data_IF_545415554379
#
_entry.id   IF_545415554379
#
_cell.length_a   1.000
_cell.length_b   1.000
_cell.length_c   1.000
_cell.angle_alpha   90.00
_cell.angle_beta   90.00
_cell.angle_gamma   90.00
#
_symmetry.space_group_name_H-M   'P 1'
#
loop_
_entity.id
_entity.type
_entity.pdbx_description
1 polymer ?
#
# COMPACT_ATOMS: atom_id res chain seq x y z
N UNK A 1 7.59 -63.24 -7.93
CA UNK A 1 6.71 -62.12 -8.13
C UNK A 1 5.61 -62.23 -8.24
N UNK A 2 4.59 -62.00 -8.06
CA UNK A 2 2.88 -62.20 -8.35
C UNK A 2 2.50 -61.67 -9.39
N UNK A 3 1.70 -61.99 -10.49
CA UNK A 3 1.41 -61.76 -11.25
C UNK A 3 0.46 -60.46 -12.01
N UNK A 4 0.55 -59.10 -12.41
CA UNK A 4 -0.65 -58.38 -12.42
C UNK A 4 -1.71 -58.73 -12.91
N UNK A 5 -2.78 -58.85 -12.06
CA UNK A 5 -4.08 -59.05 -12.15
C UNK A 5 -4.66 -58.98 -13.71
N UNK A 6 -5.84 -59.52 -14.41
CA UNK A 6 -6.05 -58.99 -15.22
C UNK A 6 -7.01 -57.83 -15.65
N UNK A 7 -7.79 -57.33 -14.27
CA UNK A 7 -7.91 -55.50 -14.55
C UNK A 7 -6.96 -54.66 -14.84
N UNK A 8 -5.24 -55.05 -13.76
CA UNK A 8 -4.52 -54.01 -14.60
C UNK A 8 -3.32 -53.73 -15.62
N UNK A 9 -3.38 -55.39 -16.43
CA UNK A 9 -3.42 -55.08 -17.83
C UNK A 9 -4.45 -54.32 -18.69
N UNK A 10 -5.52 -54.20 -18.21
CA UNK A 10 -6.64 -53.71 -18.92
C UNK A 10 -6.76 -52.12 -18.87
N UNK A 11 -6.09 -51.69 -17.40
CA UNK A 11 -6.24 -50.43 -17.33
C UNK A 11 -5.19 -49.48 -18.04
N UNK A 12 -3.54 -50.30 -18.13
CA UNK A 12 -2.16 -50.23 -18.82
C UNK A 12 -3.08 -50.45 -20.12
N UNK A 13 -3.55 -51.15 -20.80
CA UNK A 13 -3.23 -51.17 -22.18
C UNK A 13 -4.39 -49.55 -22.57
N UNK A 14 -5.37 -49.60 -21.42
CA UNK A 14 -6.23 -47.99 -21.59
C UNK A 14 -5.26 -46.93 -21.25
N UNK A 15 -4.67 -46.85 -20.49
CA UNK A 15 -3.53 -45.83 -20.77
C UNK A 15 -2.81 -45.05 -21.50
N UNK A 16 -2.35 -46.60 -22.34
CA UNK A 16 -0.92 -46.44 -23.22
C UNK A 16 -2.01 -45.92 -24.52
N UNK A 17 -3.06 -46.05 -24.78
CA UNK A 17 -3.22 -45.64 -25.88
C UNK A 17 -4.37 -43.96 -25.51
N UNK A 18 -4.34 -43.65 -24.15
CA UNK A 18 -4.89 -42.88 -23.59
C UNK A 18 -4.43 -41.21 -24.28
N UNK A 19 -4.45 -40.14 -24.04
CA UNK A 19 -3.85 -38.89 -24.38
C UNK A 19 -3.17 -38.23 -22.80
N UNK A 20 -2.15 -38.18 -22.47
CA UNK A 20 -0.88 -37.89 -21.44
C UNK A 20 -1.75 -36.83 -20.84
N UNK A 21 -2.21 -36.82 -19.57
CA UNK A 21 -2.57 -36.25 -18.69
C UNK A 21 -1.47 -34.41 -18.45
N UNK A 22 -0.35 -34.57 -18.67
CA UNK A 22 0.64 -34.14 -18.52
C UNK A 22 0.38 -32.61 -18.95
N UNK A 23 0.71 -31.16 -18.92
CA UNK A 23 0.99 -29.90 -19.59
C UNK A 23 2.17 -29.97 -20.27
N UNK A 24 2.68 -29.33 -21.51
CA UNK A 24 3.85 -29.54 -21.96
C UNK A 24 4.67 -28.25 -21.56
N UNK A 25 5.01 -27.88 -19.97
CA UNK A 25 5.63 -27.48 -19.61
C UNK A 25 7.08 -27.61 -19.51
N UNK A 26 8.10 -26.50 -19.89
CA UNK A 26 7.82 -25.24 -20.45
C UNK A 26 7.54 -24.26 -21.88
N UNK A 27 7.59 -25.38 -22.67
CA UNK A 27 6.93 -25.16 -24.01
C UNK A 27 5.57 -24.43 -23.96
N UNK A 28 4.77 -25.18 -23.50
CA UNK A 28 3.13 -24.87 -23.55
C UNK A 28 3.06 -23.40 -22.09
N UNK A 29 2.04 -23.02 -22.56
CA UNK A 29 1.41 -21.83 -21.31
C UNK A 29 1.18 -22.34 -20.40
N UNK A 30 1.34 -22.26 -18.87
CA UNK A 30 0.53 -22.39 -17.86
C UNK A 30 -0.49 -21.17 -17.66
N UNK A 31 -1.73 -21.55 -17.53
CA UNK A 31 -2.88 -20.51 -17.15
C UNK A 31 -3.13 -21.09 -16.00
N UNK A 32 -3.00 -20.34 -15.00
CA UNK A 32 -3.77 -20.45 -13.52
C UNK A 32 -5.02 -20.30 -13.62
N UNK A 33 -5.79 -20.78 -12.74
CA UNK A 33 -7.48 -20.75 -12.56
C UNK A 33 -7.47 -18.75 -11.96
N UNK A 34 -8.65 -18.44 -12.16
CA UNK A 34 -9.05 -16.92 -11.85
C UNK A 34 -9.07 -16.45 -10.40
N UNK A 35 -8.09 -15.80 -9.65
CA UNK A 35 -8.26 -15.82 -8.38
C UNK A 35 -7.15 -16.29 -8.21
N UNK A 36 -5.73 -17.04 -8.97
CA UNK A 36 -4.87 -17.28 -8.38
C UNK A 36 -4.02 -16.22 -7.38
N UNK A 37 -3.63 -16.97 -6.10
CA UNK A 37 -2.65 -15.99 -5.60
C UNK A 37 -1.21 -16.13 -5.75
N UNK A 38 -1.00 -15.77 -6.74
CA UNK A 38 0.49 -15.16 -7.60
C UNK A 38 1.62 -13.82 -6.86
N UNK A 39 2.13 -13.48 -7.21
CA UNK A 39 3.04 -12.05 -6.81
C UNK A 39 1.72 -11.14 -6.28
N UNK A 40 1.86 -10.62 -5.37
CA UNK A 40 0.95 -9.00 -5.22
C UNK A 40 1.69 -8.13 -6.01
N UNK A 41 1.37 -7.55 -6.70
CA UNK A 41 1.42 -6.37 -7.83
C UNK A 41 0.50 -5.12 -6.66
N UNK A 42 1.68 -4.09 -7.00
CA UNK A 42 1.12 -2.77 -6.24
C UNK A 42 1.50 -2.07 -7.50
N UNK A 43 -0.27 -1.28 -7.11
CA UNK A 43 -0.77 -0.02 -8.00
C UNK A 43 -0.17 1.03 -7.74
N UNK A 44 0.38 2.09 -8.38
CA UNK A 44 1.39 3.14 -7.96
C UNK A 44 0.52 4.57 -7.90
N UNK A 45 -0.41 4.40 -8.47
CA UNK A 45 -1.52 5.47 -8.52
C UNK A 45 -2.60 5.10 -7.36
N UNK A 46 -2.77 4.27 -7.24
CA UNK A 46 -4.23 3.29 -6.34
C UNK A 46 -3.34 3.75 -5.16
N UNK A 47 -2.60 3.30 -5.09
CA UNK A 47 -1.50 2.66 -3.40
C UNK A 47 -1.44 4.18 -2.57
N UNK A 48 -2.03 4.49 -1.61
CA UNK A 48 -1.69 5.60 -0.80
C UNK A 48 -1.17 5.57 0.21
N UNK A 49 -0.37 4.90 0.72
CA UNK A 49 0.87 4.36 1.75
C UNK A 49 0.19 4.21 3.08
N UNK A 50 -1.01 3.84 3.43
CA UNK A 50 -1.98 3.76 4.82
C UNK A 50 -1.49 2.98 5.59
N UNK A 51 -0.43 2.45 5.63
CA UNK A 51 0.30 1.33 6.19
C UNK A 51 -1.12 -0.13 7.10
N UNK A 52 -2.01 -0.19 6.73
CA UNK A 52 -2.99 -1.69 6.59
C UNK A 52 -2.37 -2.52 6.25
N UNK A 53 -2.02 -2.87 5.28
CA UNK A 53 -1.23 -3.77 4.50
C UNK A 53 -0.21 -4.78 5.39
N UNK A 54 0.61 -3.77 6.14
CA UNK A 54 1.77 -3.81 6.74
C UNK A 54 0.69 -4.77 8.22
N UNK A 55 -0.47 -3.81 8.45
CA UNK A 55 -0.68 -4.22 10.04
C UNK A 55 -1.39 -5.52 9.77
N UNK A 56 -1.96 -6.10 8.77
CA UNK A 56 -2.65 -7.75 8.39
C UNK A 56 -1.69 -8.70 8.00
N UNK A 57 -0.34 -7.86 8.01
CA UNK A 57 0.46 -8.92 7.23
C UNK A 57 1.48 -9.94 8.41
N UNK A 58 1.10 -11.22 7.93
CA UNK A 58 1.16 -12.44 9.39
C UNK A 58 2.64 -12.54 9.49
N UNK A 59 3.30 -12.52 8.52
CA UNK A 59 5.05 -12.24 8.57
C UNK A 59 5.24 -11.27 8.70
N UNK A 60 4.86 -10.15 8.79
CA UNK A 60 5.51 -9.05 8.74
C UNK A 60 6.34 -8.55 7.22
N UNK A 61 6.06 -9.11 6.39
CA UNK A 61 6.76 -9.26 4.64
C UNK A 61 6.70 -7.51 4.58
N UNK A 62 6.10 -6.90 5.08
CA UNK A 62 5.41 -5.68 4.47
C UNK A 62 6.24 -4.50 5.92
N UNK A 63 7.38 -3.76 5.58
CA UNK A 63 8.02 -3.03 6.18
C UNK A 63 7.56 -1.64 5.83
N UNK A 64 7.18 -0.45 6.69
CA UNK A 64 7.28 0.91 6.53
C UNK A 64 8.45 1.74 7.44
N UNK A 65 9.04 2.57 6.70
CA UNK A 65 10.36 3.62 7.10
C UNK A 65 9.73 4.77 6.79
N UNK A 66 9.72 5.56 7.85
CA UNK A 66 9.66 6.88 7.87
C UNK A 66 10.75 7.85 7.94
N UNK A 67 11.23 8.63 6.89
CA UNK A 67 12.22 9.61 7.12
C UNK A 67 11.58 11.17 7.72
N UNK A 68 11.50 11.77 8.53
CA UNK A 68 11.16 13.38 9.17
C UNK A 68 12.24 14.26 8.48
N UNK A 69 13.31 13.88 8.29
CA UNK A 69 14.00 14.79 7.28
C UNK A 69 13.79 15.24 5.68
N UNK A 70 14.05 13.75 5.71
CA UNK A 70 13.64 14.08 3.51
C UNK A 70 11.82 14.24 3.43
N UNK A 71 10.88 14.26 4.00
CA UNK A 71 10.00 14.16 4.11
C UNK A 71 9.25 12.70 3.61
N UNK A 72 9.48 11.69 3.52
CA UNK A 72 9.69 10.53 2.48
C UNK A 72 9.28 9.01 3.56
N UNK A 73 8.04 8.51 3.23
CA UNK A 73 7.46 7.17 3.45
C UNK A 73 8.31 6.17 2.22
N UNK A 74 8.90 5.18 2.88
CA UNK A 74 9.60 4.02 2.02
C UNK A 74 8.75 2.97 2.69
N UNK A 75 8.51 2.20 1.46
CA UNK A 75 7.14 0.84 1.86
C UNK A 75 8.39 -0.21 0.98
N UNK A 76 8.98 -1.18 2.01
CA UNK A 76 9.74 -2.06 1.50
C UNK A 76 8.76 -3.48 1.53
N UNK A 77 8.79 -4.55 0.19
CA UNK A 77 8.29 -5.41 0.37
C UNK A 77 8.82 -6.78 -0.26
N UNK A 78 9.29 -7.71 0.92
CA UNK A 78 10.23 -8.49 0.77
C UNK A 78 9.24 -10.61 0.52
N UNK A 79 9.15 -10.39 -0.81
CA UNK A 79 8.64 -11.50 -1.24
C UNK A 79 9.06 -13.15 -1.07
N UNK A 80 10.61 -12.57 -0.77
CA UNK A 80 10.97 -13.86 -0.08
C UNK A 80 10.26 -14.15 1.28
N UNK A 81 9.62 -13.22 2.32
CA UNK A 81 9.19 -13.15 3.29
C UNK A 81 7.66 -13.44 3.21
N UNK A 82 6.71 -13.30 2.16
CA UNK A 82 5.42 -13.51 1.87
C UNK A 82 5.25 -15.21 1.86
N UNK A 83 3.47 -15.11 2.50
CA UNK A 83 3.20 -16.59 2.26
C UNK A 83 1.74 -16.06 1.33
N UNK A 84 1.66 -15.51 0.58
CA UNK A 84 1.07 -15.27 -0.17
C UNK A 84 -0.53 -15.61 -0.21
N UNK A 85 -0.84 -15.05 1.45
CA UNK A 85 -2.01 -15.23 1.67
C UNK A 85 -3.60 -14.30 0.98
N UNK A 86 -2.96 -13.23 0.95
CA UNK A 86 -3.90 -12.24 0.17
C UNK A 86 -4.49 -11.17 0.78
N UNK A 87 -4.07 -11.27 2.06
CA UNK A 87 -4.71 -10.01 3.72
C UNK A 87 -4.29 -8.84 2.91
N UNK A 88 -3.28 -8.68 2.30
CA UNK A 88 -3.44 -7.30 2.19
C UNK A 88 -3.99 -6.99 0.38
N UNK A 89 -4.80 -7.48 0.20
CA UNK A 89 -5.75 -7.04 -0.68
C UNK A 89 -6.59 -7.14 -0.57
N UNK A 90 -7.17 -8.16 0.02
CA UNK A 90 -8.35 -7.75 1.01
C UNK A 90 -8.71 -6.52 1.72
N UNK A 91 -7.64 -5.84 2.87
CA UNK A 91 -7.94 -5.21 3.21
C UNK A 91 -7.51 -3.64 2.91
N UNK A 92 -7.13 -3.66 1.62
CA UNK A 92 -6.76 -2.37 0.82
C UNK A 92 -8.02 -1.57 1.00
N UNK A 93 -7.33 -0.63 1.71
CA UNK A 93 -8.78 0.92 1.90
C UNK A 93 -9.27 1.32 0.44
N UNK A 94 -8.29 1.29 -0.48
CA UNK A 94 -8.46 1.67 -2.02
C UNK A 94 -9.44 0.89 -2.51
N UNK A 95 -9.05 -0.98 -2.40
CA UNK A 95 -9.65 -1.78 -3.22
C UNK A 95 -8.80 -2.07 -4.73
N UNK A 96 -7.63 -1.35 -5.16
CA UNK A 96 -7.06 -0.93 -6.08
C UNK A 96 -6.14 -1.27 -5.81
N UNK A 97 -4.63 -0.55 -4.52
CA UNK A 97 -3.83 -0.42 -4.05
C UNK A 97 -2.71 -1.47 -4.51
N UNK A 98 -3.16 -3.19 -4.23
CA UNK A 98 -2.41 -3.55 -4.28
C UNK A 98 -3.27 -5.47 -4.49
N UNK A 99 -3.23 -5.64 -5.31
CA UNK A 99 -3.88 -7.14 -5.99
C UNK A 99 -3.01 -8.06 -6.22
N UNK A 100 -3.42 -9.66 -5.83
CA UNK A 100 -2.59 -10.82 -6.14
C UNK A 100 -2.86 -11.07 -7.80
N UNK A 101 -1.36 -11.07 -8.49
CA UNK A 101 -1.73 -11.54 -9.88
C UNK A 101 -1.85 -12.98 -10.05
N UNK A 102 -2.94 -13.35 -10.92
CA UNK A 102 -2.93 -14.37 -11.86
C UNK A 102 -2.09 -14.95 -12.40
N UNK A 103 -0.97 -14.10 -13.14
CA UNK A 103 -0.29 -14.33 -14.06
C UNK A 103 1.73 -14.23 -13.53
N UNK A 104 1.65 -13.42 -12.30
CA UNK A 104 2.83 -13.31 -12.15
C UNK A 104 2.81 -14.72 -10.99
N UNK A 105 3.30 -15.85 -11.55
CA UNK A 105 3.44 -17.05 -10.14
C UNK A 105 5.00 -17.57 -10.33
N UNK A 106 5.86 -17.40 -11.22
CA UNK A 106 7.36 -17.73 -11.02
C UNK A 106 7.93 -16.65 -10.71
N UNK A 107 8.84 -16.28 -9.43
CA UNK A 107 9.31 -15.74 -8.67
C UNK A 107 10.88 -16.12 -8.68
N UNK A 108 11.09 -17.47 -9.00
CA UNK A 108 12.20 -18.00 -8.68
C UNK A 108 13.64 -17.08 -10.04
N UNK A 109 14.29 -17.37 -8.14
CA UNK A 109 15.66 -16.16 -8.43
C UNK A 109 16.58 -16.50 -7.63
N UNK A 110 17.96 -16.87 -8.06
CA UNK A 110 19.07 -16.97 -7.65
C UNK A 110 19.70 -15.74 -6.37
N UNK A 111 19.23 -14.31 -6.14
CA UNK A 111 19.63 -13.49 -5.75
C UNK A 111 17.95 -12.92 -5.07
N UNK A 112 18.32 -12.90 -3.86
CA UNK A 112 17.57 -12.72 -2.69
C UNK A 112 16.63 -11.36 -2.63
N UNK A 113 17.90 -10.48 -3.18
CA UNK A 113 17.77 -9.02 -3.31
C UNK A 113 16.65 -8.38 -4.44
N UNK A 114 16.35 -9.53 -4.94
CA UNK A 114 15.35 -9.16 -6.37
C UNK A 114 14.39 -8.86 -5.76
N UNK A 115 13.82 -10.12 -4.93
CA UNK A 115 12.87 -10.25 -4.38
C UNK A 115 12.32 -9.07 -3.54
N UNK A 116 13.18 -8.27 -3.63
CA UNK A 116 12.81 -6.79 -2.05
C UNK A 116 12.37 -5.82 -3.16
N UNK A 117 10.94 -4.85 -3.03
CA UNK A 117 10.44 -4.19 -3.73
C UNK A 117 10.37 -3.05 -2.38
N UNK A 118 10.60 -1.65 -3.39
CA UNK A 118 10.83 -0.31 -2.75
C UNK A 118 9.86 0.41 -3.55
N UNK A 119 9.12 1.09 -2.82
CA UNK A 119 8.14 2.39 -2.59
C UNK A 119 8.12 3.54 -1.83
N UNK A 120 8.35 4.71 -2.78
CA UNK A 120 8.40 6.08 -1.79
C UNK A 120 6.89 6.62 -1.92
N UNK A 121 6.75 7.72 -0.72
CA UNK A 121 5.56 8.73 -0.76
C UNK A 121 5.88 9.84 0.01
N UNK A 122 5.71 10.89 -0.37
CA UNK A 122 5.71 12.28 0.41
C UNK A 122 4.48 12.10 1.41
N UNK A 123 5.27 12.06 2.73
CA UNK A 123 4.62 12.53 4.07
C UNK A 123 4.16 14.09 4.32
N UNK A 124 3.11 14.41 4.59
CA UNK A 124 3.04 15.31 5.39
C UNK A 124 3.18 15.67 7.11
N UNK A 125 4.44 16.82 7.03
CA UNK A 125 4.76 16.51 8.70
C UNK A 125 3.99 18.10 9.12
N UNK A 126 3.78 18.57 10.10
CA UNK A 126 3.54 19.52 10.82
C UNK A 126 4.59 20.57 11.14
N UNK A 127 4.16 21.92 10.69
CA UNK A 127 5.32 22.67 10.54
C UNK A 127 5.57 23.38 11.98
N UNK A 128 5.09 22.74 12.52
CA UNK A 128 5.26 23.71 14.37
C UNK A 128 6.14 22.45 14.52
N UNK A 129 5.59 21.12 14.99
CA UNK A 129 6.60 19.95 15.76
C UNK A 129 7.18 19.16 14.52
N UNK A 130 7.08 19.00 13.24
CA UNK A 130 7.44 17.82 12.41
C UNK A 130 7.19 16.42 12.81
N UNK A 131 5.90 16.25 13.89
CA UNK A 131 4.76 15.43 13.78
C UNK A 131 4.54 14.66 12.31
N UNK A 132 4.79 13.59 12.16
CA UNK A 132 4.19 13.18 10.86
C UNK A 132 2.61 13.13 10.94
N UNK A 133 1.82 13.44 9.90
CA UNK A 133 0.56 13.13 9.96
C UNK A 133 0.05 12.17 9.15
N UNK A 134 0.73 12.10 7.76
CA UNK A 134 -0.06 10.96 6.99
C UNK A 134 0.64 11.10 5.89
N UNK A 135 0.62 10.30 4.84
CA UNK A 135 0.65 10.63 3.40
C UNK A 135 0.39 11.41 2.25
N UNK A 136 0.58 12.32 1.22
CA UNK A 136 0.41 13.26 0.78
C UNK A 136 -1.09 12.32 -0.29
N UNK A 137 -1.05 11.37 -0.55
CA UNK A 137 -2.11 10.81 -1.50
C UNK A 137 -3.03 10.12 -0.21
N UNK A 138 -3.03 9.55 0.47
CA UNK A 138 -3.69 9.15 1.74
C UNK A 138 -5.33 10.38 2.11
N UNK A 139 -4.11 12.11 2.82
CA UNK A 139 -5.06 12.50 2.60
C UNK A 139 -5.53 12.72 1.61
N UNK A 140 -5.22 12.90 0.31
CA UNK A 140 -6.42 13.39 -1.15
C UNK A 140 -7.15 12.26 -1.02
N UNK A 141 -6.82 10.60 -0.90
CA UNK A 141 -8.09 10.04 -1.10
C UNK A 141 -9.19 10.09 0.56
N UNK A 142 -8.80 10.24 1.75
CA UNK A 142 -9.69 10.60 2.41
C UNK A 142 -10.91 11.82 1.75
N UNK A 143 -10.00 12.77 1.80
CA UNK A 143 -10.84 14.02 0.98
C UNK A 143 -11.75 13.87 0.11
N UNK A 144 -11.17 12.70 -1.14
CA UNK A 144 -12.03 12.33 -2.15
C UNK A 144 -13.06 11.57 -1.91
N UNK A 145 -13.03 10.83 -0.24
CA UNK A 145 -13.94 9.98 0.10
C UNK A 145 -14.95 10.94 0.67
N UNK A 146 -14.50 11.74 1.60
CA UNK A 146 -15.62 12.29 2.05
C UNK A 146 -15.93 13.48 1.53
N UNK A 147 -15.79 14.02 0.27
CA UNK A 147 -16.62 14.76 -0.19
C UNK A 147 -16.42 16.48 0.56
N UNK A 148 -17.73 16.83 0.24
CA UNK A 148 -17.98 18.05 1.42
C UNK A 148 -18.40 18.12 2.46
N UNK A 149 -17.92 17.33 3.14
CA UNK A 149 -17.96 16.88 4.45
C UNK A 149 -16.67 17.42 4.72
N UNK A 150 -15.71 17.30 3.95
CA UNK A 150 -14.08 17.32 4.09
C UNK A 150 -14.17 18.61 4.45
N UNK A 151 -14.91 19.78 3.88
CA UNK A 151 -14.80 21.36 4.29
C UNK A 151 -15.18 21.64 5.53
N UNK A 152 -15.52 20.54 6.81
CA UNK A 152 -15.55 20.92 8.24
C UNK A 152 -14.70 20.75 8.80
N UNK A 153 -13.44 20.29 8.34
CA UNK A 153 -12.33 19.92 8.88
C UNK A 153 -11.58 21.06 8.45
N UNK A 154 -10.81 21.31 9.47
CA UNK A 154 -9.46 22.54 9.40
C UNK A 154 -8.35 21.84 8.19
N UNK A 155 -7.71 20.71 8.37
CA UNK A 155 -6.98 19.84 7.98
C UNK A 155 -7.28 19.92 6.58
N UNK A 156 -8.64 19.37 5.75
CA UNK A 156 -9.29 19.28 4.96
C UNK A 156 -9.46 20.47 4.04
N UNK A 157 -9.46 21.82 4.43
CA UNK A 157 -9.43 23.43 3.85
C UNK A 157 -8.67 24.04 3.66
N UNK A 158 -7.12 23.58 4.72
CA UNK A 158 -5.74 24.02 4.58
C UNK A 158 -5.30 23.07 3.25
N UNK A 159 -5.29 21.94 2.56
CA UNK A 159 -5.23 20.87 1.90
C UNK A 159 -5.56 21.32 0.82
N UNK A 160 -7.42 22.00 0.79
CA UNK A 160 -7.39 22.25 -0.44
C UNK A 160 -7.12 23.79 -0.73
N UNK A 161 -6.41 24.29 -0.09
CA UNK A 161 -6.59 25.99 -0.29
C UNK A 161 -4.45 25.92 -1.14
N UNK A 162 -4.25 24.93 -1.26
CA UNK A 162 -2.56 24.30 -1.64
C UNK A 162 -2.98 23.70 -2.77
N UNK A 163 -4.27 23.21 -2.71
CA UNK A 163 -4.72 22.84 -4.25
C UNK A 163 -5.21 23.58 -5.15
N UNK A 164 -6.22 24.44 -4.68
CA UNK A 164 -6.89 25.37 -5.49
C UNK A 164 -5.80 26.61 -5.70
N UNK A 165 -4.63 26.87 -5.37
CA UNK A 165 -4.00 28.04 -5.27
C UNK A 165 -4.76 28.96 -5.55
N UNK A 166 -5.40 29.30 -4.25
CA UNK A 166 -6.74 30.58 -4.45
C UNK A 166 -5.50 31.83 -4.03
N UNK A 167 -5.02 31.47 -3.32
CA UNK A 167 -3.40 32.69 -2.94
C UNK A 167 -2.48 32.11 -3.05
N UNK A 168 -1.12 32.91 -3.34
CA UNK A 168 0.14 32.91 -3.99
C UNK A 168 0.77 32.14 -2.69
N UNK A 169 1.91 31.22 -2.99
CA UNK A 169 2.55 30.05 -2.18
C UNK A 169 3.43 30.91 -1.21
N UNK A 170 3.28 32.54 -1.21
CA UNK A 170 3.96 33.47 -0.63
C UNK A 170 3.11 33.74 0.62
N UNK A 171 1.87 33.74 0.86
CA UNK A 171 0.71 34.02 1.72
C UNK A 171 0.75 32.57 2.83
N UNK A 172 1.14 31.85 2.16
CA UNK A 172 0.61 30.24 3.00
C UNK A 172 1.46 29.84 4.19
N UNK A 173 2.96 30.66 3.57
CA UNK A 173 4.09 30.03 4.19
C UNK A 173 4.47 31.23 5.34
N UNK A 174 3.70 31.17 6.45
CA UNK A 174 3.71 32.20 7.62
C UNK A 174 5.00 31.02 8.70
N UNK A 175 5.89 32.24 8.73
CA UNK A 175 6.79 31.45 9.94
C UNK A 175 6.28 31.44 10.65
N UNK A 176 6.40 30.17 11.52
CA UNK A 176 5.48 30.17 13.00
C UNK A 176 6.60 30.83 14.20
N UNK A 177 6.68 31.56 13.97
CA UNK A 177 7.22 32.47 15.85
C UNK A 177 7.23 31.50 16.83
N UNK A 178 8.19 31.41 17.88
CA UNK A 178 7.83 31.04 18.70
C UNK A 178 7.19 30.81 19.71
N UNK A 179 5.73 31.64 19.29
CA UNK A 179 4.82 31.78 19.94
C UNK A 179 3.47 31.13 19.00
N UNK A 180 2.94 30.18 19.28
CA UNK A 180 1.73 29.99 18.23
C UNK A 180 0.24 31.11 18.28
N UNK A 181 0.04 31.48 17.51
CA UNK A 181 -1.16 32.53 17.48
C UNK A 181 -2.24 31.85 16.76
N UNK A 182 -3.19 32.65 17.35
CA UNK A 182 -4.54 32.61 16.23
C UNK A 182 -4.35 32.14 14.84
N UNK A 183 -3.50 33.37 14.59
CA UNK A 183 -3.43 32.99 12.89
C UNK A 183 -2.35 31.86 12.30
N UNK A 184 -1.81 30.69 13.22
CA UNK A 184 -1.21 29.76 13.02
C UNK A 184 -2.33 28.16 12.58
N UNK A 185 -3.72 28.39 13.45
CA UNK A 185 -4.30 27.74 13.16
C UNK A 185 -4.62 26.70 12.05
N UNK A 186 -4.35 27.18 10.89
CA UNK A 186 -4.84 26.74 9.51
C UNK A 186 -3.39 26.05 9.13
N UNK A 187 -2.36 26.04 9.60
CA UNK A 187 -1.28 25.73 9.39
C UNK A 187 -0.41 24.68 10.36
N UNK A 188 -1.22 24.87 11.23
CA UNK A 188 -0.82 23.35 12.32
C UNK A 188 -2.21 22.57 12.45
N UNK A 189 -1.78 21.35 11.52
CA UNK A 189 -2.32 20.10 11.28
C UNK A 189 -2.31 18.95 12.77
N UNK A 190 -0.69 19.16 13.49
CA UNK A 190 -0.38 17.90 14.20
C UNK A 190 -1.74 17.87 15.66
N UNK A 191 -2.60 17.57 16.15
CA UNK A 191 -3.35 17.46 17.27
C UNK A 191 -3.01 17.64 18.46
N UNK A 192 -2.20 17.38 18.80
CA UNK A 192 -1.19 17.95 20.12
C UNK A 192 -0.98 19.60 19.64
N UNK A 193 -0.47 20.41 18.67
CA UNK A 193 0.22 21.58 18.45
C UNK A 193 -1.62 22.65 18.67
N UNK A 194 -2.73 21.40 17.77
CA UNK A 194 -3.78 22.48 17.81
C UNK A 194 -4.29 22.83 18.95
N UNK A 195 -4.15 21.69 19.08
CA UNK A 195 -4.47 21.77 20.97
C UNK A 195 -3.60 22.94 21.98
N UNK A 196 -2.63 22.88 21.75
CA UNK A 196 -2.07 24.09 22.36
C UNK A 196 -2.22 25.60 21.81
N UNK A 197 -2.30 25.91 20.60
CA UNK A 197 -3.29 27.11 19.85
C UNK A 197 -4.74 27.53 20.31
N UNK A 198 -5.51 26.05 20.72
CA UNK A 198 -6.66 26.39 21.33
C UNK A 198 -6.92 26.78 22.25
N UNK A 199 -5.98 25.97 23.75
CA UNK A 199 -5.79 26.12 25.09
C UNK A 199 -5.50 28.00 25.01
N UNK A 200 -4.55 27.79 24.28
CA UNK A 200 -3.54 29.85 24.43
C UNK A 200 -4.75 30.51 24.09
N UNK A 201 -5.58 30.75 23.48
CA UNK A 201 -7.25 31.25 22.94
C UNK A 201 -7.67 31.62 24.07
N UNK A 202 -8.04 30.45 25.24
CA UNK A 202 -8.92 30.64 26.45
C UNK A 202 -8.52 31.16 27.85
N UNK A 203 -6.86 31.12 27.41
CA UNK A 203 -6.20 31.85 28.89
C UNK A 203 -6.03 33.18 28.74
#
# INVERSE_FOLDING_TARGET
MKYPKLRELKEAIISLFSKPYTLPYPKGEFKPFTGYRGKPVVDEDNCVGCETCANVCPPNAIVFSDNTETGIRTITRDYGQCIFCGQCEEHCITGKGVKLSDELFDLSCLDRSVLVEKQERELILCDNCNAIITTRDHMRFIYDKLGPIAYSSVLNLSMLNQRLKITKSDDTDLEITDELRRKNVFNVLCPNCNRKVQVKILS
#
